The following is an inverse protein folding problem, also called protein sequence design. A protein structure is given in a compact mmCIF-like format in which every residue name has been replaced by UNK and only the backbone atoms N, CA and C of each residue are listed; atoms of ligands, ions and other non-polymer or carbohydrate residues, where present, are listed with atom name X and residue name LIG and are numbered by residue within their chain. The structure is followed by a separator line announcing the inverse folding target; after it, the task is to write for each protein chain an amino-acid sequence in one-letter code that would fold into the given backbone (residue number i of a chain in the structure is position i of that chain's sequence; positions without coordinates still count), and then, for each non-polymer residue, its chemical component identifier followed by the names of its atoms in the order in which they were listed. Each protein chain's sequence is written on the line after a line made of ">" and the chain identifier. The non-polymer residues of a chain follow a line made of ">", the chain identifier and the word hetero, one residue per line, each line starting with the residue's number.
data_IF_726180158872
#
_entry.id   IF_726180158872
#
_cell.length_a   1.000
_cell.length_b   1.000
_cell.length_c   1.000
_cell.angle_alpha   90.00
_cell.angle_beta   90.00
_cell.angle_gamma   90.00
#
_symmetry.space_group_name_H-M   'P 1'
#
loop_
_entity.id
_entity.type
_entity.pdbx_description
1 polymer ?
#
# COMPACT_ATOMS: atom_id res chain seq x y z
N UNK A 1 -4.67 -21.09 38.92
CA UNK A 1 -5.28 -19.85 38.17
C UNK A 1 -4.81 -20.05 36.65
N UNK A 2 -5.77 -20.55 36.15
CA UNK A 2 -5.07 -20.95 34.53
C UNK A 2 -4.74 -19.67 33.76
N UNK A 3 -3.13 -20.03 33.74
CA UNK A 3 -2.62 -19.06 32.67
C UNK A 3 -2.21 -18.85 31.21
N UNK A 4 -3.63 -18.30 31.49
CA UNK A 4 -4.34 -18.16 29.71
C UNK A 4 -3.60 -16.72 29.00
N UNK A 5 -2.79 -17.11 27.96
CA UNK A 5 -2.63 -15.57 27.30
C UNK A 5 -3.32 -16.03 25.82
N UNK A 6 -3.36 -14.63 25.64
CA UNK A 6 -3.75 -14.36 24.27
C UNK A 6 -3.22 -13.84 23.21
N UNK A 7 -2.66 -14.12 21.58
CA UNK A 7 -1.87 -13.92 21.11
C UNK A 7 -2.26 -13.09 19.56
N UNK A 8 -1.92 -12.29 19.28
CA UNK A 8 -2.62 -11.58 17.89
C UNK A 8 -1.28 -11.36 17.05
N UNK A 9 -2.10 -11.91 15.48
CA UNK A 9 -0.60 -11.75 15.27
C UNK A 9 -0.93 -10.40 14.21
N UNK A 10 0.13 -10.00 14.35
CA UNK A 10 0.34 -8.58 13.62
C UNK A 10 0.22 -8.55 12.02
N UNK A 11 0.52 -9.75 11.16
CA UNK A 11 0.34 -10.35 9.93
C UNK A 11 1.26 -9.67 8.99
N UNK A 12 1.59 -8.36 9.28
CA UNK A 12 2.57 -7.77 8.43
C UNK A 12 3.80 -7.05 9.18
N UNK A 13 5.10 -6.93 9.36
CA UNK A 13 6.03 -6.16 9.82
C UNK A 13 7.23 -5.70 9.30
N UNK A 14 7.65 -4.78 9.52
CA UNK A 14 8.40 -4.15 9.11
C UNK A 14 9.68 -4.26 10.17
N UNK A 15 10.69 -4.91 9.26
CA UNK A 15 12.09 -5.26 10.34
C UNK A 15 13.73 -5.07 9.70
N UNK A 16 14.12 -4.29 10.06
CA UNK A 16 15.70 -3.91 9.92
C UNK A 16 16.71 -5.51 9.69
N UNK A 17 16.96 -5.31 8.96
CA UNK A 17 18.49 -6.66 8.69
C UNK A 17 19.45 -6.78 9.87
N UNK A 18 19.37 -5.56 10.30
CA UNK A 18 20.53 -5.97 11.35
C UNK A 18 20.21 -5.35 12.94
N UNK A 19 18.62 -5.36 12.92
CA UNK A 19 18.27 -5.36 14.53
C UNK A 19 17.85 -6.75 15.13
N UNK A 20 18.17 -7.09 16.18
CA UNK A 20 17.09 -7.89 17.05
C UNK A 20 15.66 -8.02 17.19
N UNK A 21 14.97 -8.96 16.82
CA UNK A 21 13.63 -8.61 16.81
C UNK A 21 12.69 -9.68 18.04
N UNK A 22 11.85 -9.05 18.19
CA UNK A 22 11.27 -9.88 20.08
C UNK A 22 10.14 -10.39 19.34
N UNK A 23 9.58 -10.86 20.25
CA UNK A 23 8.26 -11.46 20.10
C UNK A 23 7.09 -10.37 19.86
N UNK A 24 7.12 -9.31 20.83
CA UNK A 24 6.01 -7.65 21.12
C UNK A 24 6.78 -7.35 19.53
N UNK A 25 7.31 -7.50 18.30
CA UNK A 25 7.33 -6.91 17.37
C UNK A 25 6.81 -7.66 16.29
N UNK A 26 6.35 -9.03 16.51
CA UNK A 26 5.39 -9.90 15.74
C UNK A 26 3.77 -10.46 16.20
N UNK A 27 3.79 -10.08 17.50
CA UNK A 27 2.72 -10.19 17.82
C UNK A 27 1.99 -9.56 19.30
N UNK A 28 0.59 -9.14 19.14
CA UNK A 28 0.11 -8.35 20.16
C UNK A 28 -0.45 -9.29 21.30
N UNK A 29 0.08 -8.93 22.83
CA UNK A 29 -0.30 -10.09 23.78
C UNK A 29 -0.65 -9.87 24.71
N UNK A 30 -1.93 -10.12 25.16
CA UNK A 30 -2.63 -10.03 26.11
C UNK A 30 -2.54 -11.29 27.41
N UNK A 31 -2.19 -10.51 28.84
CA UNK A 31 -1.87 -11.65 29.82
C UNK A 31 -1.59 -10.53 30.96
N UNK A 32 -1.64 -11.35 32.48
CA UNK A 32 -1.07 -10.91 33.09
C UNK A 32 0.37 -9.80 33.09
N UNK A 33 0.46 -9.23 34.05
CA UNK A 33 1.57 -7.76 33.00
C UNK A 33 2.85 -8.78 33.40
N UNK A 34 3.16 -9.06 34.44
CA UNK A 34 4.39 -9.95 34.92
C UNK A 34 4.69 -10.76 33.39
N UNK A 35 3.79 -11.96 33.08
CA UNK A 35 3.74 -12.75 32.18
C UNK A 35 3.93 -12.28 30.40
N UNK A 36 3.14 -11.35 30.58
CA UNK A 36 3.06 -10.21 29.57
C UNK A 36 4.84 -9.17 28.90
N UNK A 37 5.57 -9.33 29.86
CA UNK A 37 6.64 -8.19 29.84
C UNK A 37 7.44 -9.31 29.73
N UNK A 38 7.79 -10.55 30.06
CA UNK A 38 8.09 -11.73 30.17
C UNK A 38 8.40 -12.14 28.80
N UNK A 39 7.32 -12.84 28.01
CA UNK A 39 7.14 -13.18 26.69
C UNK A 39 7.32 -12.27 25.79
N UNK A 40 6.93 -10.99 26.09
CA UNK A 40 7.36 -9.54 25.57
C UNK A 40 8.98 -9.31 25.05
N UNK A 41 9.89 -9.88 25.63
CA UNK A 41 11.60 -9.95 25.90
C UNK A 41 11.86 -11.20 25.32
N UNK A 42 11.37 -11.72 24.71
CA UNK A 42 11.99 -13.51 24.03
C UNK A 42 12.32 -12.47 22.49
N UNK A 43 13.33 -13.26 22.68
CA UNK A 43 14.24 -12.79 21.00
C UNK A 43 13.58 -14.04 20.23
N UNK A 44 13.42 -13.47 18.93
CA UNK A 44 13.02 -14.52 17.82
C UNK A 44 14.26 -14.51 17.13
N UNK A 45 14.82 -15.41 16.96
CA UNK A 45 16.19 -16.03 15.62
C UNK A 45 15.64 -15.51 14.65
N UNK A 46 16.30 -14.41 13.81
CA UNK A 46 16.10 -14.55 12.85
C UNK A 46 17.75 -14.82 12.60
N UNK A 47 17.50 -16.24 11.11
CA UNK A 47 18.25 -16.96 10.43
C UNK A 47 19.66 -15.84 9.53
N UNK A 48 20.24 -15.18 10.47
CA UNK A 48 21.14 -13.80 9.61
C UNK A 48 21.89 -14.21 8.27
N UNK A 49 21.82 -15.77 7.63
CA UNK A 49 22.40 -16.18 6.57
C UNK A 49 21.76 -16.60 5.48
N UNK A 50 21.72 -15.21 4.40
CA UNK A 50 20.73 -15.41 3.20
C UNK A 50 19.52 -14.80 3.40
N UNK A 51 19.41 -14.13 4.28
CA UNK A 51 17.78 -13.68 4.42
C UNK A 51 17.08 -12.93 3.11
N UNK A 52 16.24 -13.41 2.44
CA UNK A 52 15.13 -13.10 1.38
C UNK A 52 15.00 -11.41 2.04
N UNK A 53 14.31 -11.05 1.15
CA UNK A 53 14.00 -9.24 1.05
C UNK A 53 12.21 -9.59 1.95
N UNK A 54 11.80 -10.32 1.70
CA UNK A 54 10.37 -10.99 2.59
C UNK A 54 10.78 -12.30 3.52
N UNK A 55 10.30 -12.47 4.08
CA UNK A 55 10.15 -13.70 4.83
C UNK A 55 8.85 -14.24 5.64
N UNK A 56 7.72 -15.60 5.23
CA UNK A 56 6.83 -15.62 5.84
C UNK A 56 6.98 -16.75 7.64
N UNK A 57 6.72 -15.91 8.64
CA UNK A 57 6.79 -17.28 9.84
C UNK A 57 5.23 -17.58 10.47
N UNK A 58 5.56 -18.51 10.80
CA UNK A 58 4.25 -18.80 11.45
C UNK A 58 4.26 -18.96 13.09
N UNK A 59 2.81 -18.32 13.35
CA UNK A 59 2.66 -18.36 14.83
C UNK A 59 2.76 -19.27 15.86
N UNK A 60 2.89 -20.91 14.95
CA UNK A 60 3.46 -21.65 15.83
C UNK A 60 4.72 -22.19 16.51
N UNK A 61 5.63 -21.51 15.24
CA UNK A 61 6.88 -21.00 15.78
C UNK A 61 7.27 -20.39 17.02
N UNK A 62 6.36 -19.08 16.98
CA UNK A 62 6.64 -18.06 18.37
C UNK A 62 5.71 -19.23 20.12
N UNK A 63 4.73 -19.88 19.32
CA UNK A 63 4.14 -20.58 20.34
C UNK A 63 5.38 -21.57 21.02
N UNK A 64 5.66 -22.01 20.27
CA UNK A 64 7.12 -23.05 20.86
C UNK A 64 8.04 -22.56 21.34
N UNK A 65 8.26 -21.22 20.74
CA UNK A 65 9.15 -20.52 21.42
C UNK A 65 8.97 -19.90 23.18
N UNK A 66 7.78 -19.46 23.07
CA UNK A 66 7.51 -19.43 24.20
C UNK A 66 6.97 -20.47 25.53
N UNK A 67 6.67 -21.85 24.76
CA UNK A 67 6.46 -23.00 25.53
C UNK A 67 7.68 -23.83 25.86
N UNK A 68 9.06 -22.99 25.31
CA UNK A 68 10.46 -23.42 25.64
C UNK A 68 10.71 -22.67 27.18
N UNK A 69 10.08 -21.76 27.27
CA UNK A 69 10.13 -20.83 28.40
C UNK A 69 9.03 -21.39 29.52
N UNK A 70 7.95 -21.41 29.30
CA UNK A 70 7.12 -21.75 29.98
C UNK A 70 6.08 -22.67 29.62
N UNK A 71 5.93 -24.25 29.46
CA UNK A 71 5.34 -25.30 29.01
C UNK A 71 3.89 -25.12 29.70
N UNK A 72 3.32 -24.76 31.33
CA UNK A 72 2.02 -24.49 31.77
C UNK A 72 1.32 -23.60 31.16
N UNK A 73 1.86 -22.36 30.51
CA UNK A 73 0.44 -21.58 29.81
C UNK A 73 -0.21 -21.89 28.37
N UNK A 74 -1.31 -21.85 29.10
CA UNK A 74 -2.16 -21.90 27.66
C UNK A 74 -2.51 -20.60 26.57
N UNK A 75 -2.18 -20.86 25.51
CA UNK A 75 -1.75 -19.85 24.53
C UNK A 75 -3.24 -20.25 23.60
N UNK A 76 -3.84 -18.86 23.28
CA UNK A 76 -4.86 -18.97 22.28
C UNK A 76 -4.77 -18.05 21.17
N UNK A 77 -4.58 -18.27 19.90
CA UNK A 77 -4.16 -17.68 18.97
C UNK A 77 -5.80 -16.60 18.50
N UNK A 78 -5.57 -15.92 18.25
CA UNK A 78 -6.33 -14.43 17.34
C UNK A 78 -5.79 -14.32 16.01
N UNK A 79 -6.47 -13.91 14.98
CA UNK A 79 -6.27 -14.09 13.86
C UNK A 79 -5.32 -14.35 12.64
N UNK A 80 -4.27 -13.84 11.97
CA UNK A 80 -3.39 -15.14 10.76
C UNK A 80 -2.75 -15.81 11.38
N UNK A 81 -2.21 -16.47 11.21
CA UNK A 81 -1.43 -17.82 11.64
C UNK A 81 -0.45 -17.59 10.63
N UNK A 82 -0.37 -16.90 9.94
CA UNK A 82 1.24 -16.08 9.28
C UNK A 82 1.59 -14.84 9.56
N UNK A 83 2.82 -14.18 9.42
CA UNK A 83 3.04 -12.96 10.00
C UNK A 83 4.13 -13.08 8.56
N UNK A 84 4.22 -12.06 7.68
CA UNK A 84 4.99 -11.61 6.68
C UNK A 84 5.67 -10.61 7.50
N UNK A 85 7.24 -10.55 7.45
CA UNK A 85 8.48 -9.89 7.91
C UNK A 85 9.31 -9.72 6.12
N UNK A 86 8.67 -8.22 6.50
CA UNK A 86 9.87 -7.09 5.06
C UNK A 86 10.95 -6.61 5.80
N UNK A 87 11.84 -7.38 5.42
CA UNK A 87 13.34 -6.72 5.96
C UNK A 87 13.68 -6.07 5.06
N UNK A 88 13.82 -4.35 5.58
CA UNK A 88 14.66 -3.29 5.26
C UNK A 88 15.95 -3.14 5.48
N UNK A 89 16.75 -2.96 4.48
CA UNK A 89 18.17 -2.74 4.26
C UNK A 89 18.08 -1.10 4.96
N UNK A 90 18.98 -1.17 5.97
CA UNK A 90 19.42 0.41 6.58
C UNK A 90 19.76 1.37 5.40
N UNK A 91 18.89 1.48 4.49
CA UNK A 91 20.22 2.80 3.56
C UNK A 91 19.81 3.98 3.65
N UNK A 92 20.70 3.86 4.66
CA UNK A 92 21.14 5.50 5.31
C UNK A 92 21.56 6.42 3.58
N UNK A 93 21.55 5.81 2.74
CA UNK A 93 22.23 6.63 1.01
C UNK A 93 20.57 7.13 0.24
N UNK A 94 21.12 8.63 0.68
CA UNK A 94 20.08 9.38 0.30
C UNK A 94 20.78 9.57 -1.22
N UNK A 95 19.69 8.95 -2.21
CA UNK A 95 19.89 8.88 -3.42
C UNK A 95 19.69 10.39 -4.32
N UNK A 96 21.14 10.21 -4.72
CA UNK A 96 20.89 11.79 -5.56
C UNK A 96 20.41 12.11 -6.94
N UNK A 97 20.08 10.90 -7.27
CA UNK A 97 19.19 10.92 -8.97
C UNK A 97 17.76 10.31 -8.49
N UNK A 98 16.77 10.50 -7.66
CA UNK A 98 15.60 10.52 -7.33
C UNK A 98 15.05 11.46 -7.81
N UNK A 99 15.25 12.58 -7.27
CA UNK A 99 14.80 13.93 -8.35
C UNK A 99 14.33 13.73 -9.61
N UNK A 100 15.98 13.85 -10.25
CA UNK A 100 16.01 13.28 -11.53
C UNK A 100 15.01 12.69 -12.09
N UNK A 101 15.16 11.39 -11.65
CA UNK A 101 14.29 10.38 -12.28
C UNK A 101 12.64 10.43 -12.17
N UNK A 102 12.13 11.34 -10.61
CA UNK A 102 11.07 11.85 -10.83
C UNK A 102 10.82 12.62 -12.19
N UNK A 103 11.78 13.79 -12.12
CA UNK A 103 11.18 14.77 -13.39
C UNK A 103 11.17 13.96 -14.42
N UNK A 104 12.13 12.85 -14.84
CA UNK A 104 12.18 12.51 -16.03
C UNK A 104 10.86 11.52 -16.18
N UNK A 105 10.59 10.79 -15.10
CA UNK A 105 9.30 10.56 -15.73
C UNK A 105 7.91 10.86 -15.48
N UNK A 106 7.71 12.27 -14.76
CA UNK A 106 6.58 12.93 -14.88
C UNK A 106 7.02 13.83 -16.15
N UNK A 107 7.92 14.36 -16.80
CA UNK A 107 7.87 14.68 -18.10
C UNK A 107 7.06 13.17 -19.31
N UNK A 108 7.74 12.44 -19.02
CA UNK A 108 6.90 11.12 -20.29
C UNK A 108 6.10 11.11 -19.94
N UNK A 109 5.40 10.84 -18.81
CA UNK A 109 3.93 11.03 -18.59
C UNK A 109 3.20 12.02 -18.74
N UNK A 110 3.77 12.99 -18.78
CA UNK A 110 3.39 14.69 -19.25
C UNK A 110 2.76 14.64 -20.54
N UNK A 111 3.69 14.10 -21.66
CA UNK A 111 4.15 14.08 -22.89
C UNK A 111 2.74 12.43 -23.46
N UNK A 112 3.34 11.81 -22.35
CA UNK A 112 1.82 10.53 -22.79
C UNK A 112 0.28 10.92 -22.93
N UNK A 113 0.27 11.61 -21.74
CA UNK A 113 -0.93 12.05 -21.62
C UNK A 113 -1.34 13.16 -22.28
N UNK A 114 -0.90 13.91 -22.55
CA UNK A 114 -1.19 15.15 -23.72
C UNK A 114 -1.53 14.84 -24.89
N UNK A 115 -0.53 13.69 -25.49
CA UNK A 115 -1.05 12.59 -26.95
C UNK A 115 -2.28 11.75 -26.68
N UNK A 116 -2.05 11.41 -25.65
CA UNK A 116 -3.87 10.64 -25.59
C UNK A 116 -4.65 11.25 -25.31
N UNK A 117 -4.29 12.34 -25.17
CA UNK A 117 -5.83 14.04 -24.64
C UNK A 117 -5.88 13.99 -26.16
N UNK A 118 -5.04 14.35 -27.16
CA UNK A 118 -4.76 14.72 -28.53
C UNK A 118 -5.52 14.13 -29.31
N UNK A 119 -5.32 12.36 -29.17
CA UNK A 119 -5.60 11.59 -29.53
C UNK A 119 -6.87 11.54 -30.20
N UNK A 120 -8.02 11.06 -28.56
CA UNK A 120 -9.11 11.32 -28.17
C UNK A 120 -9.99 12.44 -28.19
N UNK A 121 -9.52 13.77 -28.90
CA UNK A 121 -10.00 14.57 -29.13
C UNK A 121 -9.86 14.34 -30.82
N UNK A 122 -9.17 14.41 -31.53
CA UNK A 122 -9.18 13.89 -32.65
C UNK A 122 -10.18 12.55 -33.21
N UNK A 123 -10.47 11.47 -32.42
CA UNK A 123 -11.25 10.76 -32.63
C UNK A 123 -12.55 11.05 -32.38
N UNK A 124 -12.82 11.05 -31.60
CA UNK A 124 -14.56 11.88 -31.48
C UNK A 124 -14.75 12.88 -31.70
N UNK A 125 -13.64 14.32 -32.48
CA UNK A 125 -13.82 14.70 -33.33
C UNK A 125 -14.64 15.97 -32.61
N UNK A 126 -14.00 16.11 -31.26
CA UNK A 126 -13.93 17.21 -30.06
C UNK A 126 -14.28 18.80 -31.02
N UNK A 127 -14.08 18.88 -32.29
CA UNK A 127 -13.98 20.43 -33.08
C UNK A 127 -15.65 20.48 -33.86
N UNK A 128 -15.76 19.18 -34.01
CA UNK A 128 -17.01 19.20 -34.85
C UNK A 128 -17.74 19.31 -33.48
N UNK A 129 -17.97 18.44 -32.05
CA UNK A 129 -18.88 18.96 -31.42
C UNK A 129 -18.74 20.14 -30.68
N UNK A 130 -17.91 20.66 -30.45
CA UNK A 130 -18.18 22.19 -29.89
C UNK A 130 -18.72 22.90 -31.02
N UNK A 131 -18.35 22.86 -32.24
CA UNK A 131 -18.89 23.63 -33.17
C UNK A 131 -20.43 23.68 -33.32
N UNK A 132 -20.90 22.30 -32.88
CA UNK A 132 -22.79 21.94 -33.30
C UNK A 132 -23.15 22.29 -32.03
N UNK A 133 -22.33 21.97 -30.78
CA UNK A 133 -23.19 22.58 -29.77
C UNK A 133 -22.73 24.42 -29.44
N UNK A 134 -21.93 25.11 -30.01
CA UNK A 134 -22.17 25.97 -30.12
C UNK A 134 -22.86 27.02 -30.78
N UNK A 135 -23.22 26.08 -32.37
CA UNK A 135 -24.39 26.46 -33.29
C UNK A 135 -25.65 26.36 -32.72
N UNK A 136 -26.30 25.49 -31.58
CA UNK A 136 -27.10 25.03 -31.19
C UNK A 136 -28.00 26.16 -30.01
N UNK A 137 -26.28 26.76 -29.27
CA UNK A 137 -27.06 27.46 -28.34
C UNK A 137 -27.06 28.85 -28.81
N UNK A 138 -26.11 29.44 -29.46
CA UNK A 138 -26.15 30.52 -29.97
C UNK A 138 -26.56 31.12 -31.47
N UNK A 139 -27.18 30.14 -32.37
CA UNK A 139 -27.55 30.12 -33.74
C UNK A 139 -26.24 30.96 -34.93
N UNK A 140 -24.92 31.14 -34.60
CA UNK A 140 -23.75 31.37 -34.96
C UNK A 140 -22.81 30.14 -35.31
N UNK A 141 -22.82 30.39 -36.67
CA UNK A 141 -21.14 29.42 -37.00
C UNK A 141 -20.01 30.14 -36.49
N UNK A 142 -19.16 29.22 -35.78
CA UNK A 142 -18.09 30.00 -35.56
C UNK A 142 -16.73 29.26 -35.62
N UNK A 143 -15.43 29.13 -36.18
CA UNK A 143 -14.44 28.56 -36.37
C UNK A 143 -13.43 27.63 -34.78
N UNK A 144 -14.02 28.85 -34.02
CA UNK A 144 -13.37 28.77 -32.54
C UNK A 144 -14.20 29.44 -31.56
N UNK A 145 -14.95 28.29 -31.19
CA UNK A 145 -15.93 28.65 -30.44
C UNK A 145 -15.19 28.90 -28.49
N UNK A 146 -14.45 29.86 -28.38
CA UNK A 146 -13.67 30.19 -27.03
C UNK A 146 -14.45 30.28 -25.81
N UNK A 147 -15.69 30.78 -26.11
CA UNK A 147 -17.06 31.24 -24.72
C UNK A 147 -17.21 29.56 -24.28
N UNK A 148 -17.20 28.46 -25.48
CA UNK A 148 -17.64 27.25 -24.72
C UNK A 148 -16.16 26.17 -24.76
N UNK A 149 -15.14 26.68 -25.15
CA UNK A 149 -13.45 25.51 -24.88
C UNK A 149 -12.93 26.62 -23.27
N UNK A 150 -13.27 27.82 -22.82
CA UNK A 150 -12.75 28.15 -22.04
C UNK A 150 -13.31 27.86 -20.76
N UNK A 151 -14.56 27.49 -20.63
CA UNK A 151 -15.48 27.05 -19.54
C UNK A 151 -14.76 25.29 -19.53
N UNK A 152 -15.16 24.69 -20.71
CA UNK A 152 -14.62 23.62 -20.37
C UNK A 152 -13.36 23.03 -20.27
N UNK A 153 -12.10 23.42 -20.96
CA UNK A 153 -10.57 23.55 -20.36
C UNK A 153 -10.49 23.73 -18.82
N UNK A 154 -11.19 24.47 -18.14
CA UNK A 154 -11.52 24.87 -16.59
C UNK A 154 -12.03 23.63 -15.97
N UNK A 155 -13.34 22.89 -16.25
CA UNK A 155 -14.46 22.01 -16.56
C UNK A 155 -13.44 20.66 -16.22
N UNK A 156 -12.31 20.38 -17.23
CA UNK A 156 -11.48 19.43 -17.35
C UNK A 156 -10.48 19.44 -16.28
N UNK A 157 -9.98 20.38 -15.96
CA UNK A 157 -8.88 20.98 -14.94
C UNK A 157 -9.61 20.61 -13.69
N UNK A 158 -10.21 21.66 -13.11
CA UNK A 158 -11.18 21.60 -11.96
C UNK A 158 -11.30 20.10 -11.72
N UNK A 159 -12.25 19.43 -12.80
CA UNK A 159 -13.18 18.22 -12.60
C UNK A 159 -11.70 17.12 -11.85
N UNK A 160 -11.18 17.22 -13.30
CA UNK A 160 -10.20 16.29 -12.44
C UNK A 160 -9.22 16.42 -11.17
N UNK A 161 -9.07 17.52 -11.09
CA UNK A 161 -8.70 17.78 -9.45
C UNK A 161 -9.51 17.37 -8.25
N UNK A 162 -10.84 17.27 -8.16
CA UNK A 162 -11.73 16.69 -7.59
C UNK A 162 -11.55 15.37 -7.49
N UNK A 163 -11.94 14.97 -8.27
CA UNK A 163 -11.81 13.47 -8.59
C UNK A 163 -10.72 12.71 -8.26
N UNK A 164 -9.60 13.14 -8.15
CA UNK A 164 -8.10 12.73 -7.54
C UNK A 164 -8.30 13.53 -6.34
N UNK A 165 -9.27 14.04 -5.61
CA UNK A 165 -9.22 14.88 -3.97
C UNK A 165 -7.92 15.56 -4.15
N UNK A 166 -7.09 15.78 -5.31
CA UNK A 166 -5.42 16.29 -4.97
C UNK A 166 -5.37 18.00 -4.61
N UNK A 167 -6.22 18.79 -4.28
CA UNK A 167 -6.02 20.17 -4.06
C UNK A 167 -6.41 19.74 -2.22
N UNK A 168 -7.61 19.47 -2.13
CA UNK A 168 -7.71 19.63 -0.50
C UNK A 168 -7.46 18.60 0.70
N UNK A 169 -6.42 19.80 0.68
CA UNK A 169 -6.09 19.08 2.06
C UNK A 169 -7.10 18.71 3.46
N UNK A 170 -8.30 19.15 3.27
CA UNK A 170 -9.75 18.63 3.80
C UNK A 170 -10.09 17.97 3.23
N UNK A 171 -10.19 16.26 3.49
CA UNK A 171 -10.80 15.56 3.03
C UNK A 171 -12.55 15.48 3.44
N UNK A 172 -12.71 15.91 1.78
CA UNK A 172 -14.41 16.49 1.51
C UNK A 172 -15.12 14.82 1.54
N UNK A 173 -14.59 13.76 1.55
CA UNK A 173 -15.35 12.35 1.72
C UNK A 173 -13.98 11.23 2.64
N UNK A 174 -14.78 10.94 3.81
CA UNK A 174 -13.76 9.64 4.23
C UNK A 174 -13.25 8.57 3.43
N UNK A 175 -14.38 8.43 2.46
CA UNK A 175 -13.79 7.47 1.17
C UNK A 175 -12.69 7.27 0.63
N UNK A 176 -11.89 6.31 0.52
CA UNK A 176 -10.88 6.03 -0.68
C UNK A 176 -10.96 6.15 -1.68
N UNK A 177 -9.80 7.21 -2.60
CA UNK A 177 -9.84 7.25 -3.81
C UNK A 177 -9.63 5.94 -5.01
N UNK A 178 -10.34 5.81 -5.77
CA UNK A 178 -10.31 4.37 -6.96
C UNK A 178 -8.66 4.13 -6.69
N UNK A 179 -7.92 4.44 -7.05
CA UNK A 179 -6.38 4.25 -6.83
C UNK A 179 -5.99 3.84 -5.70
N UNK A 180 -6.54 4.21 -4.43
CA UNK A 180 -6.12 3.93 -3.53
C UNK A 180 -6.64 2.42 -3.13
N UNK A 181 -7.76 2.04 -3.57
CA UNK A 181 -8.33 0.80 -3.35
C UNK A 181 -7.84 -0.31 -3.81
N UNK A 182 -7.29 0.47 -5.56
CA UNK A 182 -7.05 -0.92 -6.63
C UNK A 182 -5.58 -0.80 -5.69
N UNK A 183 -4.88 -0.27 -5.10
CA UNK A 183 -3.52 -0.29 -4.63
C UNK A 183 -3.20 -0.90 -3.50
N UNK A 184 -4.52 -0.81 -2.69
CA UNK A 184 -4.82 -1.42 -1.79
C UNK A 184 -4.94 -3.13 -1.65
N UNK A 185 -5.78 -3.52 -2.60
CA UNK A 185 -6.29 -4.43 -3.35
C UNK A 185 -4.86 -5.64 -4.04
N UNK A 186 -4.12 -4.55 -4.63
CA UNK A 186 -2.74 -4.91 -5.39
C UNK A 186 -2.14 -5.39 -4.05
N UNK A 187 -1.44 -4.77 -3.25
CA UNK A 187 -0.71 -5.16 -2.06
C UNK A 187 -1.36 -5.96 -1.04
N UNK A 188 -2.55 -6.17 -0.83
CA UNK A 188 -3.31 -7.49 0.04
C UNK A 188 -3.23 -8.78 -1.05
N UNK A 189 -3.09 -8.72 -2.62
CA UNK A 189 -2.76 -9.91 -3.20
C UNK A 189 -1.52 -10.46 -3.32
N UNK A 190 -0.79 -9.52 -3.47
CA UNK A 190 0.93 -9.84 -3.17
C UNK A 190 1.34 -10.26 -2.12
N UNK A 191 0.64 -9.38 -0.50
CA UNK A 191 1.04 -10.38 0.33
C UNK A 191 0.14 -11.91 0.77
N UNK A 192 -0.56 -11.94 0.08
CA UNK A 192 -1.39 -13.45 -0.01
C UNK A 192 -0.81 -14.37 -1.09
N UNK A 193 -0.19 -13.97 -1.86
CA UNK A 193 0.94 -14.94 -3.05
C UNK A 193 2.30 -14.84 -2.26
N UNK A 194 2.44 -14.02 -1.60
CA UNK A 194 3.93 -14.58 -0.82
C UNK A 194 3.90 -15.61 0.32
N UNK A 195 2.62 -15.41 1.42
CA UNK A 195 2.42 -16.42 2.42
C UNK A 195 2.32 -17.45 1.48
N UNK A 196 1.29 -17.58 0.64
CA UNK A 196 0.81 -19.23 -0.51
C UNK A 196 2.62 -19.95 -0.58
N UNK A 197 3.11 -18.78 -1.54
CA UNK A 197 4.55 -19.64 -1.78
C UNK A 197 5.35 -19.93 -0.58
N UNK A 198 5.85 -19.19 -0.03
CA UNK A 198 6.65 -19.82 1.41
C UNK A 198 6.38 -21.12 1.84
N UNK A 199 4.90 -21.06 2.03
CA UNK A 199 3.80 -22.32 2.69
C UNK A 199 4.21 -23.51 1.57
N UNK A 200 4.83 -23.43 0.42
CA UNK A 200 4.64 -24.50 -0.55
C UNK A 200 6.56 -24.76 -0.21
N UNK A 201 6.89 -23.98 -0.28
CA UNK A 201 8.59 -24.31 0.34
C UNK A 201 8.75 -24.74 1.48
N UNK A 202 8.07 -24.96 2.18
CA UNK A 202 8.29 -25.65 3.59
C UNK A 202 7.48 -27.39 4.15
N UNK A 203 6.86 -27.36 2.89
CA UNK A 203 6.01 -28.57 2.79
C UNK A 203 6.55 -29.80 1.67
N UNK A 204 7.83 -29.57 1.43
CA UNK A 204 9.14 -30.16 -0.14
C UNK A 204 9.98 -30.34 0.91
#
# INVERSE_FOLDING_TARGET
>A
MENQIYIQSKGKVEAYKNKTLFIKDLVDIYADSKVKEEIESIEYPLQSKGLKKTMVISVLAIIQLIKEKDSEIIIMVLGQPDILINLQEESNKKDKFKILRLAFVTLLLFVGSMTAIINFHADVDMKAAHKTMYHIITGEEKDRPLLLQIPYSIGIGVGMSVFFNHIFKKRINTEPSPLEVEMFLYQQNMDVYLKGTDNSSRKG
#
